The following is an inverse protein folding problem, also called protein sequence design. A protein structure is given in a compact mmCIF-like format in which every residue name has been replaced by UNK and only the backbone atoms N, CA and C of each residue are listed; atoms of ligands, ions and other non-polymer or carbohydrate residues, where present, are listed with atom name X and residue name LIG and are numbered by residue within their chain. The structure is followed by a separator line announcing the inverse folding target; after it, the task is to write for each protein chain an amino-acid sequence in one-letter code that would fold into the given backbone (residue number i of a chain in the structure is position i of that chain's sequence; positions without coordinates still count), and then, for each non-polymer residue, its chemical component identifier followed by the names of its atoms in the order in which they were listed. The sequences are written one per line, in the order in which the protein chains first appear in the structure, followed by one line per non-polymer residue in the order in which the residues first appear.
data_IF_127907889677
#
_entry.id   IF_127907889677
#
_cell.length_a   1.000
_cell.length_b   1.000
_cell.length_c   1.000
_cell.angle_alpha   90.00
_cell.angle_beta   90.00
_cell.angle_gamma   90.00
#
_symmetry.space_group_name_H-M   'P 1'
#
loop_
_entity.id
_entity.type
_entity.pdbx_description
1 polymer ?
#
# COMPACT_ATOMS: atom_id res chain seq x y z
N UNK A 1 -35.31 -0.51 -33.53
CA UNK A 1 -35.48 0.22 -32.57
C UNK A 1 -33.99 -0.72 -31.72
N UNK A 2 -33.44 0.80 -31.27
CA UNK A 2 -32.31 0.25 -30.39
C UNK A 2 -33.15 0.76 -28.80
N UNK A 3 -32.66 0.00 -28.15
CA UNK A 3 -33.04 0.05 -26.53
C UNK A 3 -31.57 0.59 -25.82
N UNK A 4 -31.82 1.81 -25.67
CA UNK A 4 -31.13 2.37 -25.02
C UNK A 4 -30.39 1.27 -23.56
N UNK A 5 -29.27 1.01 -23.17
CA UNK A 5 -28.70 0.05 -22.59
C UNK A 5 -28.59 1.03 -20.59
N UNK A 6 -29.14 2.28 -21.03
CA UNK A 6 -29.10 3.09 -20.18
C UNK A 6 -30.30 4.73 -19.76
N UNK A 7 -31.43 3.18 -19.89
CA UNK A 7 -32.49 4.33 -19.49
C UNK A 7 -32.99 3.91 -18.11
N UNK A 8 -32.22 5.50 -17.19
CA UNK A 8 -32.80 5.56 -15.78
C UNK A 8 -32.62 5.19 -14.57
N UNK A 9 -31.50 6.33 -14.14
CA UNK A 9 -31.64 6.98 -12.84
C UNK A 9 -29.95 7.77 -12.67
N UNK A 10 -29.87 8.84 -12.01
CA UNK A 10 -29.04 9.51 -11.89
C UNK A 10 -27.55 9.12 -10.91
N UNK A 11 -27.93 8.21 -10.55
CA UNK A 11 -27.39 7.41 -9.74
C UNK A 11 -27.13 5.84 -10.02
N UNK A 12 -26.82 5.01 -10.62
CA UNK A 12 -27.27 3.62 -10.90
C UNK A 12 -26.40 3.16 -9.72
N UNK A 13 -27.25 1.75 -9.22
CA UNK A 13 -26.57 0.88 -8.19
C UNK A 13 -25.18 0.30 -8.70
N UNK A 14 -24.37 0.80 -9.78
CA UNK A 14 -23.12 0.15 -10.14
C UNK A 14 -21.74 1.60 -9.69
N UNK A 15 -22.68 2.90 -9.48
CA UNK A 15 -21.93 3.85 -8.52
C UNK A 15 -21.79 2.98 -7.06
N UNK A 16 -22.89 3.24 -6.67
CA UNK A 16 -22.89 2.50 -4.91
C UNK A 16 -21.62 1.43 -5.45
N UNK A 17 -21.72 0.42 -6.03
CA UNK A 17 -20.62 -1.04 -6.16
C UNK A 17 -19.22 0.10 -6.11
N UNK A 18 -18.97 0.93 -7.15
CA UNK A 18 -17.92 0.98 -7.21
C UNK A 18 -17.07 2.08 -6.24
N UNK A 19 -17.67 2.79 -5.63
CA UNK A 19 -18.05 3.49 -4.33
C UNK A 19 -17.20 2.63 -3.22
N UNK A 20 -18.28 1.34 -3.12
CA UNK A 20 -17.95 0.66 -2.10
C UNK A 20 -17.01 -0.03 -1.88
N UNK A 21 -16.53 -0.61 -3.67
CA UNK A 21 -14.98 -0.88 -3.87
C UNK A 21 -13.37 -0.36 -3.82
N UNK A 22 -14.03 1.03 -3.72
CA UNK A 22 -13.10 2.22 -3.66
C UNK A 22 -13.20 2.42 -2.32
N UNK A 23 -14.10 2.76 -1.48
CA UNK A 23 -14.14 2.70 -0.39
C UNK A 23 -13.15 1.63 0.72
N UNK A 24 -13.30 0.39 0.63
CA UNK A 24 -12.80 -1.16 0.80
C UNK A 24 -11.67 -0.94 0.28
N UNK A 25 -11.12 -0.75 -0.35
CA UNK A 25 -10.09 -1.14 -1.47
C UNK A 25 -9.21 0.28 -0.33
N UNK A 26 -9.80 1.84 -0.06
CA UNK A 26 -9.45 2.75 0.87
C UNK A 26 -8.60 2.49 1.98
N UNK A 27 -9.58 1.68 2.70
CA UNK A 27 -9.81 1.24 4.39
C UNK A 27 -8.31 0.28 3.99
N UNK A 28 -8.34 -0.47 3.15
CA UNK A 28 -7.89 -1.66 3.07
C UNK A 28 -6.14 -1.45 3.44
N UNK A 29 -5.99 -0.47 2.07
CA UNK A 29 -4.37 0.12 2.22
C UNK A 29 -4.00 0.95 2.76
N UNK A 30 -5.09 1.56 3.95
CA UNK A 30 -4.70 2.45 4.85
C UNK A 30 -4.15 1.78 6.06
N UNK A 31 -5.31 0.79 6.43
CA UNK A 31 -4.81 -0.44 7.25
C UNK A 31 -3.11 -0.80 6.85
N UNK A 32 -3.25 -1.34 5.82
CA UNK A 32 -1.68 -2.00 5.56
C UNK A 32 -0.55 -1.01 5.69
N UNK A 33 -0.77 0.41 5.47
CA UNK A 33 -0.17 1.65 5.32
C UNK A 33 0.31 2.09 6.64
N UNK A 34 -0.72 1.66 7.66
CA UNK A 34 -0.81 2.24 9.27
C UNK A 34 -0.03 0.73 9.58
N UNK A 35 0.43 -0.16 9.21
CA UNK A 35 0.84 -1.48 9.93
C UNK A 35 2.41 -1.22 9.20
N UNK A 36 2.67 -1.13 8.30
CA UNK A 36 3.61 -1.18 7.62
C UNK A 36 4.94 0.66 8.64
N UNK A 37 4.26 1.45 8.76
CA UNK A 37 4.64 2.39 9.57
C UNK A 37 5.11 2.02 11.13
N UNK A 38 4.30 1.28 11.60
CA UNK A 38 3.91 1.06 13.01
C UNK A 38 5.75 0.14 13.08
N UNK A 39 5.46 -0.91 12.00
CA UNK A 39 6.43 -2.39 11.92
C UNK A 39 7.86 -1.22 11.89
N UNK A 40 8.30 -0.42 10.72
CA UNK A 40 9.57 0.25 10.68
C UNK A 40 9.90 1.18 11.45
N UNK A 41 8.69 2.29 12.61
CA UNK A 41 9.04 2.75 13.92
C UNK A 41 9.14 1.69 15.08
N UNK A 42 8.65 0.52 15.39
CA UNK A 42 9.34 -0.57 15.82
C UNK A 42 10.56 -1.19 15.85
N UNK A 43 11.12 -1.07 14.87
CA UNK A 43 12.35 -1.63 13.83
C UNK A 43 13.71 -0.73 13.61
N UNK A 44 13.09 0.99 14.09
CA UNK A 44 13.93 1.79 13.96
C UNK A 44 14.42 2.32 12.41
N UNK A 45 13.55 2.09 11.83
CA UNK A 45 14.13 1.96 10.36
C UNK A 45 14.31 3.51 9.52
N UNK A 46 14.88 4.09 9.19
CA UNK A 46 15.05 5.65 8.74
C UNK A 46 14.07 5.74 8.22
N UNK A 47 13.31 7.12 8.22
CA UNK A 47 12.18 7.23 6.89
C UNK A 47 11.16 6.37 7.26
N UNK A 48 10.73 6.05 8.69
CA UNK A 48 9.13 5.34 8.52
C UNK A 48 7.51 5.89 8.18
N UNK A 49 7.75 7.38 8.25
CA UNK A 49 6.61 7.91 7.86
C UNK A 49 6.60 7.84 6.04
N UNK A 50 7.66 8.08 5.07
CA UNK A 50 7.70 7.45 4.12
C UNK A 50 7.53 6.47 3.30
N UNK A 51 7.67 5.06 4.23
CA UNK A 51 7.66 4.06 4.21
C UNK A 51 5.67 3.84 3.93
N UNK A 52 5.33 4.25 5.14
CA UNK A 52 3.89 4.53 5.35
C UNK A 52 3.57 4.86 4.34
N UNK A 53 3.61 6.02 4.03
CA UNK A 53 3.01 7.27 2.91
C UNK A 53 3.22 6.12 1.66
N UNK A 54 4.52 6.10 1.45
CA UNK A 54 4.92 5.47 0.04
C UNK A 54 3.82 3.79 -0.13
N UNK A 55 4.01 2.93 0.66
CA UNK A 55 2.99 1.96 0.25
C UNK A 55 1.47 2.62 0.19
N UNK A 56 0.89 3.58 0.87
CA UNK A 56 -0.74 4.01 0.67
C UNK A 56 -0.18 4.27 -0.58
N UNK A 57 0.40 5.44 -1.31
CA UNK A 57 0.34 5.84 -2.21
C UNK A 57 0.31 4.95 -3.33
N UNK A 58 1.47 4.14 -3.40
CA UNK A 58 1.56 2.91 -4.62
C UNK A 58 0.65 2.12 -3.86
N UNK A 59 -0.03 1.77 -3.32
CA UNK A 59 -0.97 0.38 -3.25
C UNK A 59 -2.67 0.96 -3.62
N UNK A 60 -2.77 2.22 -3.06
CA UNK A 60 -4.02 3.01 -3.29
C UNK A 60 -4.42 3.33 -5.05
N UNK A 61 -3.10 3.94 -5.50
CA UNK A 61 -3.23 4.82 -7.01
C UNK A 61 -2.92 4.06 -8.05
N UNK A 62 -1.66 2.87 -7.44
CA UNK A 62 -0.50 2.69 -8.28
C UNK A 62 -0.55 0.73 -8.94
N UNK A 63 -1.73 0.52 -8.47
CA UNK A 63 -1.62 -1.44 -8.80
C UNK A 63 -0.03 -1.74 -8.12
N UNK A 64 0.84 -2.44 -9.71
CA UNK A 64 1.51 -3.00 -9.97
C UNK A 64 2.87 -1.95 -9.28
N UNK A 65 2.87 -0.90 -8.98
CA UNK A 65 3.73 -0.44 -8.46
C UNK A 65 3.93 -0.44 -7.05
N UNK A 66 2.87 -1.03 -6.23
CA UNK A 66 2.95 -1.39 -4.85
C UNK A 66 3.89 -2.16 -4.75
N UNK A 67 3.69 -3.47 -5.88
CA UNK A 67 4.29 -4.70 -5.72
C UNK A 67 5.84 -4.25 -5.66
N UNK A 68 6.49 -3.15 -5.79
CA UNK A 68 7.67 -2.89 -6.21
C UNK A 68 8.09 -2.36 -4.91
N UNK A 69 7.41 -1.43 -4.68
CA UNK A 69 7.55 -0.89 -2.71
C UNK A 69 7.88 -1.78 -2.13
N UNK A 70 6.40 -2.52 -2.25
CA UNK A 70 6.68 -3.79 -1.00
C UNK A 70 7.93 -4.91 -1.11
N UNK A 71 8.34 -4.85 -2.33
CA UNK A 71 9.31 -5.61 -2.92
C UNK A 71 10.75 -5.18 -1.94
N UNK A 72 10.94 -3.63 -2.18
CA UNK A 72 12.02 -3.21 -1.27
C UNK A 72 11.77 -3.33 0.20
N UNK A 73 10.49 -2.87 0.51
CA UNK A 73 10.21 -2.97 1.68
C UNK A 73 10.79 -4.06 2.66
N UNK A 74 10.46 -5.22 1.73
CA UNK A 74 10.61 -6.46 2.70
C UNK A 74 11.94 -6.97 2.36
N UNK A 75 12.75 -6.62 1.37
CA UNK A 75 14.06 -6.39 1.13
C UNK A 75 14.80 -5.76 2.80
N UNK A 76 14.64 -4.55 2.42
CA UNK A 76 15.29 -4.07 3.44
C UNK A 76 14.59 -4.63 5.13
N UNK A 77 13.78 -4.72 5.17
CA UNK A 77 13.45 -4.99 6.61
C UNK A 77 14.17 -6.48 7.13
N UNK A 78 14.12 -6.92 5.30
CA UNK A 78 15.26 -8.65 5.90
C UNK A 78 16.74 -8.28 6.50
N UNK A 79 17.23 -7.03 5.90
CA UNK A 79 18.35 -6.61 6.11
C UNK A 79 18.70 -6.20 7.84
N UNK A 80 17.65 -5.11 8.28
CA UNK A 80 17.70 -4.85 9.24
C UNK A 80 17.57 -6.14 10.70
N UNK A 81 16.65 -7.28 10.10
CA UNK A 81 15.79 -8.47 10.72
C UNK A 81 17.76 -9.10 10.98
N UNK A 82 18.04 -9.34 10.20
CA UNK A 82 19.47 -10.03 9.98
C UNK A 82 20.27 -10.08 10.80
N UNK A 83 20.50 -8.37 10.87
CA UNK A 83 21.61 -7.71 11.69
C UNK A 83 22.52 -7.41 10.73
N UNK A 84 22.63 -6.43 9.64
CA UNK A 84 23.77 -6.22 8.68
C UNK A 84 24.83 -6.35 9.14
N UNK A 85 25.46 -6.32 7.41
CA UNK A 85 27.18 -6.71 7.77
C UNK A 85 27.60 -6.54 8.60
N UNK A 86 28.30 -7.87 9.37
CA UNK A 86 29.36 -7.52 10.75
C UNK A 86 30.60 -6.86 9.84
N UNK A 87 30.93 -5.59 9.49
CA UNK A 87 32.02 -5.13 8.99
C UNK A 87 32.78 -5.33 10.57
N UNK A 88 33.51 -6.60 10.51
CA UNK A 88 34.50 -6.92 11.47
C UNK A 88 35.82 -6.40 10.71
N UNK A 89 35.50 -5.26 11.89
CA UNK A 89 37.00 -4.13 11.68
C UNK A 89 37.81 -5.33 12.47
N UNK A 90 39.17 -5.06 11.67
CA UNK A 90 39.95 -5.95 11.58
C UNK A 90 40.95 -5.64 12.90
N UNK A 91 41.74 -6.83 14.08
CA UNK A 91 42.54 -6.72 14.41
C UNK A 91 42.75 -8.51 14.70
#
# INVERSE_FOLDING_TARGET
MALPLQAGSPVNVELFIILGIMVITFVVNLGVSVWIYRDAKRRDISHAFAWGAGSFLTGFLGGITAVVIWALYFFVRDEYASGGPSVREGT
#
